data_IF_088089086379
#
_entry.id   IF_088089086379
#
_cell.length_a   1.000
_cell.length_b   1.000
_cell.length_c   1.000
_cell.angle_alpha   90.00
_cell.angle_beta   90.00
_cell.angle_gamma   90.00
#
_symmetry.space_group_name_H-M   'P 1'
#
loop_
_entity.id
_entity.type
_entity.pdbx_description
1 polymer ?
#
# COMPACT_ATOMS: atom_id res chain seq x y z
N UNK A 1 -54.96 32.74 1.52
CA UNK A 1 -54.51 33.30 2.40
C UNK A 1 -54.13 31.39 3.22
N UNK A 2 -53.74 30.43 2.31
CA UNK A 2 -52.40 30.11 2.77
C UNK A 2 -52.21 29.36 3.99
N UNK A 3 -51.73 28.16 3.68
CA UNK A 3 -50.99 26.88 5.09
C UNK A 3 -52.30 26.07 4.94
N UNK A 4 -51.87 24.37 4.67
CA UNK A 4 -50.24 23.89 4.75
C UNK A 4 -50.93 22.30 4.45
N UNK A 5 -49.57 22.11 4.26
CA UNK A 5 -49.00 20.47 4.39
C UNK A 5 -50.16 19.71 3.94
N UNK A 6 -49.52 18.73 2.84
CA UNK A 6 -49.89 17.12 2.90
C UNK A 6 -48.58 16.43 2.02
N UNK A 7 -48.06 15.92 3.44
CA UNK A 7 -47.30 14.58 3.35
C UNK A 7 -48.17 13.51 2.15
N UNK A 8 -47.40 12.74 1.38
CA UNK A 8 -47.55 11.79 0.82
C UNK A 8 -47.01 11.47 -1.24
N UNK A 9 -46.29 11.06 -1.34
CA UNK A 9 -45.95 9.52 -1.50
C UNK A 9 -46.62 9.56 -3.40
N UNK A 10 -44.77 9.21 -3.57
CA UNK A 10 -44.72 8.06 -5.09
C UNK A 10 -45.41 8.96 -6.12
N UNK A 11 -44.75 8.70 -7.13
CA UNK A 11 -44.16 7.15 -8.45
C UNK A 11 -44.41 8.43 -9.50
N UNK A 12 -43.61 8.62 -10.40
CA UNK A 12 -43.72 8.83 -12.28
C UNK A 12 -44.97 10.30 -13.07
N UNK A 13 -43.77 10.88 -13.00
CA UNK A 13 -44.06 11.32 -14.13
C UNK A 13 -42.55 11.68 -15.07
N UNK A 14 -42.76 11.06 -16.35
CA UNK A 14 -41.17 10.54 -17.34
C UNK A 14 -41.31 12.16 -17.74
N UNK A 15 -40.06 13.45 -17.83
CA UNK A 15 -40.26 14.22 -18.18
C UNK A 15 -39.74 14.08 -19.71
N UNK A 16 -40.13 14.26 -21.25
CA UNK A 16 -39.82 14.41 -21.80
C UNK A 16 -38.76 15.27 -22.68
N UNK A 17 -37.88 14.80 -22.43
CA UNK A 17 -36.41 15.84 -23.15
C UNK A 17 -35.36 15.76 -23.25
N UNK A 18 -34.56 14.71 -22.81
CA UNK A 18 -33.11 14.30 -22.57
C UNK A 18 -33.07 13.25 -23.87
N UNK A 19 -32.39 13.65 -25.03
CA UNK A 19 -31.93 12.88 -25.72
C UNK A 19 -30.99 12.15 -25.11
N UNK A 20 -30.92 10.91 -24.41
CA UNK A 20 -29.66 9.89 -24.70
C UNK A 20 -29.49 9.42 -25.54
N UNK A 21 -28.11 10.07 -26.15
CA UNK A 21 -26.98 9.60 -27.22
C UNK A 21 -26.80 8.20 -26.83
N UNK A 22 -27.55 6.90 -26.90
CA UNK A 22 -27.03 5.38 -26.54
C UNK A 22 -25.86 5.46 -28.27
N UNK A 23 -24.85 5.36 -27.96
CA UNK A 23 -23.42 5.24 -28.47
C UNK A 23 -24.07 3.05 -28.61
N UNK A 24 -24.21 3.05 -30.33
CA UNK A 24 -24.39 1.42 -30.47
C UNK A 24 -22.87 1.36 -31.04
N UNK A 25 -22.39 -0.39 -29.78
CA UNK A 25 -21.50 -0.80 -29.49
C UNK A 25 -20.96 -1.64 -31.05
N UNK A 26 -21.82 -0.80 -32.55
CA UNK A 26 -21.78 -2.07 -33.81
C UNK A 26 -20.00 -1.98 -34.26
N UNK A 27 -19.14 -1.02 -34.64
CA UNK A 27 -18.66 -0.76 -35.41
C UNK A 27 -16.86 -0.75 -35.14
N UNK A 28 -16.78 -0.71 -34.00
CA UNK A 28 -15.49 -1.10 -33.29
C UNK A 28 -14.17 -2.36 -33.36
N UNK A 29 -14.08 -2.85 -34.06
CA UNK A 29 -12.90 -3.90 -34.14
C UNK A 29 -11.67 -3.46 -32.87
N UNK A 30 -11.89 -4.06 -31.94
CA UNK A 30 -11.54 -3.93 -30.66
C UNK A 30 -10.76 -5.37 -30.44
N UNK A 31 -9.37 -4.98 -31.20
CA UNK A 31 -8.07 -5.72 -31.53
C UNK A 31 -7.61 -5.37 -29.92
N UNK A 32 -8.17 -5.76 -28.84
CA UNK A 32 -7.31 -5.76 -27.92
C UNK A 32 -6.02 -6.59 -27.49
N UNK A 33 -5.11 -5.58 -27.52
CA UNK A 33 -3.50 -5.98 -26.89
C UNK A 33 -3.72 -6.80 -25.59
N UNK A 34 -4.23 -8.27 -25.48
CA UNK A 34 -3.94 -8.79 -24.38
C UNK A 34 -2.48 -8.30 -23.38
N UNK A 35 -2.99 -8.05 -22.76
CA UNK A 35 -2.22 -7.38 -21.29
C UNK A 35 -1.71 -8.15 -20.77
N UNK A 36 -0.23 -8.96 -21.27
CA UNK A 36 0.89 -9.78 -20.47
C UNK A 36 0.48 -9.02 -18.62
N UNK A 37 0.12 -10.45 -18.16
CA UNK A 37 0.08 -9.76 -16.47
C UNK A 37 1.46 -10.11 -16.57
N UNK A 38 2.18 -8.55 -16.05
CA UNK A 38 2.85 -7.95 -15.52
C UNK A 38 3.37 -9.07 -14.57
N UNK A 39 3.91 -10.37 -14.22
CA UNK A 39 4.84 -10.75 -13.65
C UNK A 39 5.18 -9.88 -12.24
N UNK A 40 4.18 -9.33 -10.84
CA UNK A 40 4.87 -9.06 -9.96
C UNK A 40 6.61 -9.61 -9.64
N UNK A 41 7.33 -9.16 -10.72
CA UNK A 41 8.90 -9.81 -10.30
C UNK A 41 9.29 -9.01 -9.28
N UNK A 42 9.50 -9.75 -8.15
CA UNK A 42 9.42 -9.06 -6.72
C UNK A 42 10.88 -8.57 -6.85
N UNK A 43 11.51 -7.64 -5.99
CA UNK A 43 12.97 -7.24 -5.96
C UNK A 43 13.45 -7.95 -4.73
N UNK A 44 14.40 -8.50 -5.35
CA UNK A 44 15.44 -9.53 -4.57
C UNK A 44 16.58 -8.28 -3.39
N UNK A 45 16.71 -8.83 -2.35
CA UNK A 45 17.52 -8.72 -1.21
C UNK A 45 18.29 -9.66 -0.79
N UNK A 46 19.34 -9.00 -0.16
CA UNK A 46 20.58 -10.09 0.15
C UNK A 46 20.56 -9.20 1.51
N UNK A 47 20.04 -10.09 2.48
CA UNK A 47 19.91 -9.57 4.00
C UNK A 47 21.01 -10.44 5.07
N UNK A 48 21.56 -9.28 6.24
CA UNK A 48 22.88 -9.93 6.83
C UNK A 48 22.17 -9.47 8.36
N UNK A 49 21.41 -10.60 8.74
CA UNK A 49 20.72 -10.64 10.30
C UNK A 49 21.60 -9.68 11.21
N UNK A 50 21.63 -9.48 12.45
CA UNK A 50 22.47 -9.28 13.14
C UNK A 50 23.31 -10.90 13.99
N UNK A 51 22.16 -11.79 13.74
CA UNK A 51 23.00 -12.72 14.41
C UNK A 51 22.31 -13.92 13.21
N UNK A 52 23.29 -14.88 12.61
CA UNK A 52 23.18 -15.89 11.75
C UNK A 52 23.91 -15.64 10.44
N UNK A 53 23.05 -16.68 9.71
CA UNK A 53 24.22 -16.47 8.38
C UNK A 53 23.23 -15.42 7.22
N UNK A 54 24.08 -14.83 6.28
CA UNK A 54 22.91 -14.11 5.25
C UNK A 54 21.79 -14.70 4.60
N UNK A 55 20.88 -14.57 4.37
CA UNK A 55 20.01 -15.04 3.74
C UNK A 55 19.05 -13.93 2.36
N UNK A 56 18.73 -14.72 1.22
CA UNK A 56 17.79 -13.64 0.60
C UNK A 56 16.41 -14.15 0.56
N UNK A 57 15.85 -12.65 0.37
CA UNK A 57 14.43 -12.63 0.29
C UNK A 57 14.12 -12.18 -0.92
N UNK A 58 12.56 -12.27 -1.48
CA UNK A 58 12.07 -11.11 -2.68
C UNK A 58 10.87 -9.86 -1.92
N UNK A 59 10.61 -9.51 -2.18
CA UNK A 59 9.22 -8.70 -1.25
C UNK A 59 8.76 -7.39 -2.74
N UNK A 60 7.41 -7.04 -2.64
CA UNK A 60 6.60 -6.40 -3.58
C UNK A 60 6.24 -5.56 -3.68
N UNK A 61 5.57 -4.89 -3.84
CA UNK A 61 4.14 -3.92 -3.25
C UNK A 61 4.63 -3.24 -1.95
N UNK A 62 3.91 -3.17 -1.31
CA UNK A 62 4.00 -2.04 -0.18
C UNK A 62 4.62 -2.60 0.96
N UNK A 63 4.89 -3.91 0.62
CA UNK A 63 5.88 -4.48 1.70
C UNK A 63 7.26 -3.56 1.20
N UNK A 64 7.95 -4.23 -0.30
CA UNK A 64 8.76 -3.82 -0.28
C UNK A 64 9.00 -1.78 -0.53
N UNK A 65 7.72 -1.04 -0.41
CA UNK A 65 8.10 -0.17 -0.19
C UNK A 65 8.44 0.50 1.04
N UNK A 66 7.86 -0.28 2.07
CA UNK A 66 8.20 0.22 3.61
C UNK A 66 10.17 -0.40 3.91
N UNK A 67 10.17 -1.53 2.82
CA UNK A 67 11.89 -2.17 3.38
C UNK A 67 12.64 -1.19 2.97
N UNK A 68 12.41 -0.20 1.52
CA UNK A 68 13.04 0.96 1.41
C UNK A 68 13.24 2.25 1.87
N UNK A 69 11.60 2.58 2.41
CA UNK A 69 11.74 3.37 3.56
C UNK A 69 12.56 3.22 4.65
N UNK A 70 12.79 2.41 5.11
CA UNK A 70 12.95 1.74 6.68
C UNK A 70 14.80 1.40 6.03
N UNK A 71 15.14 1.14 4.96
CA UNK A 71 16.95 1.00 4.77
C UNK A 71 17.43 2.47 4.12
N UNK A 72 16.24 3.22 3.91
CA UNK A 72 16.93 5.04 3.32
C UNK A 72 16.98 5.54 4.36
N UNK A 73 16.05 5.63 5.73
CA UNK A 73 16.16 6.37 6.76
C UNK A 73 16.90 5.58 7.95
N UNK A 74 17.47 4.30 7.83
CA UNK A 74 18.50 3.40 8.57
C UNK A 74 18.25 3.12 9.72
N UNK A 75 18.98 3.70 10.78
CA UNK A 75 19.25 3.89 12.49
C UNK A 75 18.12 4.67 12.89
N UNK A 76 18.12 5.89 12.41
CA UNK A 76 16.50 7.13 12.64
C UNK A 76 15.64 6.09 12.63
N UNK A 77 15.01 5.25 12.05
CA UNK A 77 13.88 4.37 11.75
C UNK A 77 13.05 5.47 11.12
N UNK A 78 11.61 5.11 11.22
CA UNK A 78 10.52 5.34 10.70
C UNK A 78 9.34 5.34 11.51
N UNK A 79 7.99 6.42 11.68
CA UNK A 79 7.02 6.29 12.35
C UNK A 79 6.45 6.81 11.44
N UNK A 80 4.60 6.43 11.60
CA UNK A 80 3.74 6.68 10.83
C UNK A 80 3.42 8.24 10.73
N UNK A 81 3.46 8.87 11.52
CA UNK A 81 3.94 10.70 12.22
C UNK A 81 4.78 11.43 10.48
N UNK A 82 6.09 10.56 10.95
CA UNK A 82 7.16 11.33 9.50
C UNK A 82 6.68 10.80 8.35
N UNK A 83 6.15 9.57 8.03
CA UNK A 83 6.03 9.08 6.63
C UNK A 83 4.93 8.30 6.61
N UNK A 84 3.66 8.65 6.63
CA UNK A 84 2.40 8.41 6.56
C UNK A 84 1.92 7.02 5.75
N UNK A 85 1.35 5.99 6.13
CA UNK A 85 1.07 5.01 5.32
C UNK A 85 -0.15 4.62 6.20
N UNK A 86 -0.82 3.61 5.28
CA UNK A 86 -2.26 3.00 5.87
C UNK A 86 -2.12 2.11 6.71
N UNK A 87 -0.90 1.42 6.73
CA UNK A 87 -0.31 0.23 7.17
C UNK A 87 0.80 -0.35 8.00
N UNK A 88 1.94 0.68 8.42
CA UNK A 88 2.81 0.34 8.80
C UNK A 88 3.25 -1.04 9.07
N UNK A 89 2.54 -1.13 10.76
CA UNK A 89 2.11 -2.65 11.62
C UNK A 89 2.49 -3.89 10.58
N UNK A 90 1.08 -3.44 9.36
CA UNK A 90 0.86 -4.83 9.10
C UNK A 90 2.32 -5.11 7.72
N UNK A 91 3.07 -4.23 7.04
CA UNK A 91 3.92 -4.42 6.46
C UNK A 91 5.17 -4.40 7.24
N UNK A 92 5.72 -4.49 8.73
CA UNK A 92 6.30 -4.39 9.21
C UNK A 92 6.20 -5.62 9.76
N UNK A 93 5.47 -6.50 10.04
CA UNK A 93 5.11 -7.63 10.61
C UNK A 93 5.38 -9.12 9.43
N UNK A 94 5.12 -8.05 8.22
CA UNK A 94 5.20 -9.29 6.90
C UNK A 94 6.46 -9.42 6.42
N UNK A 95 7.60 -8.54 7.06
CA UNK A 95 8.71 -8.12 6.42
C UNK A 95 9.06 -8.84 7.89
N UNK A 96 9.17 -8.93 9.10
CA UNK A 96 9.39 -9.51 9.93
C UNK A 96 9.65 -11.32 9.94
N UNK A 97 8.38 -11.60 9.43
CA UNK A 97 8.15 -12.90 8.62
C UNK A 97 8.51 -13.53 7.61
N UNK A 98 9.38 -12.58 7.48
CA UNK A 98 10.93 -12.85 5.91
C UNK A 98 11.92 -13.17 6.70
N UNK A 99 11.91 -12.89 7.97
CA UNK A 99 13.30 -13.20 8.62
C UNK A 99 14.12 -11.78 9.22
N UNK A 100 13.33 -10.31 8.66
CA UNK A 100 14.40 -9.39 8.73
C UNK A 100 13.98 -8.72 10.49
N UNK A 101 15.18 -8.13 11.12
CA UNK A 101 15.47 -7.93 11.99
C UNK A 101 15.08 -6.12 12.28
N UNK A 102 13.85 -6.43 12.50
CA UNK A 102 13.04 -5.05 12.55
C UNK A 102 12.49 -4.44 13.74
N UNK A 103 13.16 -3.37 14.99
CA UNK A 103 12.86 -3.06 16.10
C UNK A 103 11.75 -2.21 16.07
N UNK A 104 10.40 -2.36 16.97
CA UNK A 104 9.48 -1.56 17.15
C UNK A 104 9.90 -0.57 18.64
N UNK A 105 10.48 0.85 18.23
CA UNK A 105 10.81 1.31 19.96
C UNK A 105 9.51 2.68 19.79
N UNK A 106 8.66 1.88 21.12
CA UNK A 106 7.28 3.10 21.85
C UNK A 106 7.61 4.52 21.95
N UNK A 107 7.28 5.17 20.95
CA UNK A 107 7.67 6.51 21.14
C UNK A 107 5.65 7.03 21.78
N UNK A 108 6.05 7.99 22.71
CA UNK A 108 5.05 9.38 23.14
C UNK A 108 5.20 10.30 22.20
N UNK A 109 4.13 10.62 22.14
CA UNK A 109 3.55 11.66 21.07
C UNK A 109 2.51 12.55 22.02
N UNK A 110 2.20 14.04 21.55
CA UNK A 110 1.85 14.88 22.48
C UNK A 110 0.98 15.60 21.25
N UNK A 111 -0.31 16.91 21.94
CA UNK A 111 -1.18 17.06 21.20
C UNK A 111 -2.29 17.18 21.76
N UNK A 112 -3.34 16.99 21.09
CA UNK A 112 -4.42 17.24 21.69
C UNK A 112 -5.50 15.82 22.26
N UNK A 113 -4.63 14.50 21.06
CA UNK A 113 -4.44 13.28 20.98
C UNK A 113 -3.56 12.58 21.54
N UNK A 114 -2.60 13.22 22.63
CA UNK A 114 -1.73 12.32 23.18
C UNK A 114 -1.47 10.82 23.12
N UNK A 115 -0.49 9.92 23.10
CA UNK A 115 -0.48 8.42 23.35
C UNK A 115 0.44 7.93 22.62
N UNK A 116 0.93 6.82 22.31
CA UNK A 116 2.34 6.24 21.80
C UNK A 116 1.77 5.31 20.27
N UNK A 117 2.96 5.71 20.16
CA UNK A 117 3.30 5.04 18.60
C UNK A 117 4.68 4.29 18.53
N UNK A 118 4.65 3.59 17.50
CA UNK A 118 6.20 2.73 17.11
C UNK A 118 6.48 3.30 15.85
N UNK A 119 7.95 3.82 16.39
CA UNK A 119 9.24 3.85 15.44
C UNK A 119 9.89 2.87 14.72
N UNK A 120 9.93 2.59 13.90
CA UNK A 120 10.42 1.24 13.17
C UNK A 120 11.75 1.15 12.60
N UNK A 121 12.82 0.16 13.11
CA UNK A 121 14.33 0.57 12.94
C UNK A 121 14.59 -0.62 12.46
N UNK A 122 15.16 -0.43 10.99
CA UNK A 122 15.50 -2.16 10.84
C UNK A 122 17.04 -2.37 11.25
N UNK A 123 17.43 -3.45 11.80
CA UNK A 123 18.52 -3.84 12.60
C UNK A 123 19.04 -4.56 12.12
N UNK A 124 18.55 -5.35 10.81
CA UNK A 124 19.28 -6.17 9.73
C UNK A 124 19.93 -5.46 8.44
N UNK A 125 21.48 -5.43 8.11
CA UNK A 125 21.98 -5.14 7.04
C UNK A 125 21.16 -5.55 5.66
N UNK A 126 20.67 -4.72 4.74
CA UNK A 126 19.70 -5.29 3.79
C UNK A 126 20.61 -4.58 2.51
N UNK A 127 20.78 -5.10 1.55
CA UNK A 127 21.06 -4.69 -0.02
C UNK A 127 20.54 -4.81 -1.43
N UNK A 128 20.32 -4.57 -2.45
CA UNK A 128 19.52 -4.69 -3.57
C UNK A 128 20.52 -5.97 -3.66
N UNK A 129 19.78 -7.12 -4.47
CA UNK A 129 20.13 -8.02 -4.78
C UNK A 129 19.51 -8.41 -6.23
N UNK A 130 20.27 -9.11 -7.51
CA UNK A 130 19.85 -9.25 -8.54
C UNK A 130 19.54 -10.47 -9.23
N UNK A 131 18.29 -10.91 -10.00
CA UNK A 131 17.64 -11.89 -10.21
C UNK A 131 18.73 -12.94 -11.21
N UNK A 132 19.40 -13.67 -10.22
CA UNK A 132 19.92 -15.02 -11.04
C UNK A 132 21.64 -15.08 -11.52
N UNK A 133 22.36 -16.35 -10.58
CA UNK A 133 23.49 -16.76 -11.25
C UNK A 133 24.65 -17.21 -10.42
N UNK A 134 24.48 -18.27 -10.20
CA UNK A 134 26.12 -18.52 -9.29
C UNK A 134 27.56 -17.85 -10.36
N UNK A 135 28.22 -17.73 -9.41
CA UNK A 135 29.84 -17.55 -10.03
C UNK A 135 30.49 -19.16 -9.98
#
# INVERSE_FOLDING_TARGET
>A
MSGGNEVARNLLAQEPGRDYRHANAADIPNIAPQKRKRHNSGTFYRVTPSTGDPFRIVVTGRDRWALEELRRVGAKGCTPIDNPAPRWSAYVFNLRALGLDIETVTEPHGGDYAGHHGRYVLRSGVTLDWKGGAA
#
